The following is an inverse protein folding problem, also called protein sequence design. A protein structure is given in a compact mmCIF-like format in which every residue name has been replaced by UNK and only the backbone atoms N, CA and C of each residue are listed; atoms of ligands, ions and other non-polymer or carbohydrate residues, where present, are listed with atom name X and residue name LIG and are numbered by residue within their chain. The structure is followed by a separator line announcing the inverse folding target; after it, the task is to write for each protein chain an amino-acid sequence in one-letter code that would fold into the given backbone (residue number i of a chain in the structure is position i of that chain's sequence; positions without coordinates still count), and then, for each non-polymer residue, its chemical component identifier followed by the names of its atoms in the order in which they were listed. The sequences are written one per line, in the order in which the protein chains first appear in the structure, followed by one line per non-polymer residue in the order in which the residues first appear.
data_IF_155783830156
#
_entry.id   IF_155783830156
#
_cell.length_a   1.000
_cell.length_b   1.000
_cell.length_c   1.000
_cell.angle_alpha   90.00
_cell.angle_beta   90.00
_cell.angle_gamma   90.00
#
_symmetry.space_group_name_H-M   'P 1'
#
loop_
_entity.id
_entity.type
_entity.pdbx_description
1 polymer ?
#
# COMPACT_ATOMS: atom_id res chain seq x y z
N UNK A 1 0.39 30.43 -25.63
CA UNK A 1 1.13 29.86 -25.11
C UNK A 1 1.76 29.66 -24.00
N UNK A 2 1.85 30.52 -23.06
CA UNK A 2 2.29 30.92 -22.01
C UNK A 2 1.25 29.95 -20.86
N UNK A 3 0.35 29.84 -21.06
CA UNK A 3 -0.94 29.78 -20.17
C UNK A 3 -0.87 27.85 -19.69
N UNK A 4 -0.76 27.72 -21.50
CA UNK A 4 -0.57 25.81 -21.55
C UNK A 4 0.55 25.07 -20.00
N UNK A 5 1.83 25.84 -20.69
CA UNK A 5 2.72 25.85 -20.34
C UNK A 5 2.88 25.83 -18.90
N UNK A 6 2.02 26.97 -18.22
CA UNK A 6 1.62 26.86 -16.44
C UNK A 6 0.75 26.03 -16.10
N UNK A 7 -0.26 25.53 -16.61
CA UNK A 7 -1.35 23.99 -16.58
C UNK A 7 -0.48 22.97 -16.50
N UNK A 8 0.74 22.49 -17.36
CA UNK A 8 1.26 21.43 -17.74
C UNK A 8 2.42 21.35 -16.41
N UNK A 9 2.69 22.74 -15.82
CA UNK A 9 3.72 22.77 -14.72
C UNK A 9 3.17 22.39 -13.42
N UNK A 10 1.46 22.70 -12.73
CA UNK A 10 1.16 22.04 -11.88
C UNK A 10 0.27 20.57 -12.27
N UNK A 11 0.05 20.03 -13.60
CA UNK A 11 -0.18 19.01 -13.90
C UNK A 11 -0.17 17.91 -13.11
N UNK A 12 1.80 17.93 -13.75
CA UNK A 12 2.62 17.38 -13.23
C UNK A 12 2.52 16.73 -11.52
N UNK A 13 2.65 17.83 -10.92
CA UNK A 13 3.04 17.31 -9.53
C UNK A 13 1.50 17.00 -8.73
N UNK A 14 0.68 17.63 -9.74
CA UNK A 14 -0.86 17.14 -8.96
C UNK A 14 -1.11 15.39 -9.08
N UNK A 15 -0.58 15.31 -10.76
CA UNK A 15 -0.95 13.64 -11.23
C UNK A 15 0.00 13.01 -10.05
N UNK A 16 1.26 13.35 -9.89
CA UNK A 16 2.25 12.21 -8.74
C UNK A 16 1.54 12.19 -7.21
N UNK A 17 1.38 13.76 -6.77
CA UNK A 17 0.55 13.66 -5.45
C UNK A 17 -0.77 12.96 -5.59
N UNK A 18 -1.75 12.86 -6.51
CA UNK A 18 -2.57 11.58 -6.83
C UNK A 18 -2.49 10.57 -6.51
N UNK A 19 -1.34 9.42 -7.25
CA UNK A 19 -0.80 8.54 -7.54
C UNK A 19 -0.23 8.52 -5.74
N UNK A 20 0.51 8.62 -5.12
CA UNK A 20 1.09 8.66 -3.80
C UNK A 20 -0.11 8.47 -2.62
N UNK A 21 -1.40 9.50 -3.20
CA UNK A 21 -2.53 9.19 -2.18
C UNK A 21 -3.28 7.78 -2.82
N UNK A 22 -3.37 7.63 -3.85
CA UNK A 22 -3.92 5.81 -4.24
C UNK A 22 -3.13 4.95 -4.19
N UNK A 23 -1.80 4.73 -3.95
CA UNK A 23 -1.24 3.85 -3.87
C UNK A 23 -0.59 3.43 -2.52
N UNK A 24 -0.55 2.47 -1.68
CA UNK A 24 1.28 1.95 -1.29
C UNK A 24 1.97 1.29 -2.07
N UNK A 25 3.25 1.62 -1.77
CA UNK A 25 4.55 1.13 -2.13
C UNK A 25 5.35 0.46 -1.01
N UNK A 26 4.72 -0.93 -0.89
CA UNK A 26 5.18 -2.08 -0.33
C UNK A 26 6.19 -2.69 -0.66
N UNK A 27 7.52 -2.58 0.18
CA UNK A 27 8.73 -2.90 0.13
C UNK A 27 8.85 -4.37 0.75
N UNK A 28 9.21 -5.41 0.15
CA UNK A 28 8.55 -7.05 0.52
C UNK A 28 10.21 -7.42 0.42
N UNK A 29 11.05 -7.19 1.39
CA UNK A 29 12.27 -7.79 1.02
C UNK A 29 13.21 -7.23 -0.17
N UNK A 30 13.35 -7.38 -1.32
CA UNK A 30 13.83 -6.93 -2.43
C UNK A 30 13.01 -6.60 -3.28
N UNK A 31 11.31 -6.99 -3.28
CA UNK A 31 11.24 -6.44 -3.91
C UNK A 31 9.64 -5.52 -3.73
N UNK A 32 9.74 -4.56 -4.78
CA UNK A 32 8.28 -3.09 -4.51
C UNK A 32 6.86 -3.77 -4.92
N UNK A 33 5.78 -3.67 -4.49
CA UNK A 33 5.07 -4.34 -4.47
C UNK A 33 4.03 -3.10 -4.38
N UNK A 34 2.80 -2.92 -5.28
CA UNK A 34 1.90 -1.80 -5.03
C UNK A 34 0.57 -2.50 -5.35
N UNK A 35 0.16 -2.01 -3.41
CA UNK A 35 -1.34 -1.76 -2.95
C UNK A 35 -2.25 -1.07 -3.65
N UNK A 36 -3.28 -0.90 -4.17
CA UNK A 36 -4.35 0.18 -3.95
C UNK A 36 -4.93 0.58 -2.31
N UNK A 37 -5.20 1.40 -2.67
CA UNK A 37 -5.74 2.32 -1.10
C UNK A 37 -7.38 2.29 -1.58
N UNK A 38 -8.01 2.07 -0.31
CA UNK A 38 -9.52 2.07 -0.13
C UNK A 38 -9.98 4.00 -0.65
N UNK A 39 -8.84 4.75 0.12
CA UNK A 39 -9.06 6.02 0.13
C UNK A 39 -7.95 6.94 -0.10
N UNK A 40 -8.22 7.53 -0.71
CA UNK A 40 -6.81 8.58 -1.04
C UNK A 40 -6.36 9.42 0.96
N UNK A 41 -5.08 8.83 0.95
CA UNK A 41 -4.49 9.38 1.83
C UNK A 41 -2.59 9.24 2.00
N UNK A 42 -2.19 10.25 2.60
CA UNK A 42 -0.75 9.98 2.61
C UNK A 42 -0.50 8.82 3.35
N UNK A 43 -1.27 8.08 4.61
CA UNK A 43 -1.05 7.21 4.90
C UNK A 43 -0.47 5.87 4.77
N UNK A 44 1.05 5.70 5.33
CA UNK A 44 1.64 4.09 4.56
C UNK A 44 1.89 4.46 3.28
N UNK A 45 1.91 5.55 2.76
CA UNK A 45 2.59 5.39 1.47
C UNK A 45 3.63 4.21 0.79
N UNK A 46 4.65 4.75 1.69
CA UNK A 46 5.61 3.83 1.75
C UNK A 46 5.98 2.98 3.18
N UNK A 47 6.02 1.31 2.74
CA UNK A 47 5.67 0.93 3.89
C UNK A 47 6.94 -0.15 3.61
N UNK A 48 8.09 -0.60 4.59
CA UNK A 48 8.64 -2.18 4.18
C UNK A 48 8.55 -2.71 5.56
N UNK A 49 8.15 -4.17 4.97
CA UNK A 49 8.27 -5.55 6.26
C UNK A 49 9.38 -5.44 6.29
N UNK A 50 10.59 -5.91 5.82
CA UNK A 50 11.60 -5.80 6.24
C UNK A 50 12.04 -5.80 8.03
N UNK A 51 12.26 -7.12 8.39
CA UNK A 51 12.13 -7.23 9.54
C UNK A 51 10.97 -7.33 10.59
N UNK A 52 9.81 -7.13 10.12
CA UNK A 52 8.54 -7.74 10.79
C UNK A 52 8.10 -9.21 10.62
N UNK A 53 7.34 -9.60 11.37
CA UNK A 53 6.52 -10.92 10.93
C UNK A 53 4.76 -10.59 10.42
N UNK A 54 4.30 -11.20 9.91
CA UNK A 54 3.44 -11.55 9.57
C UNK A 54 2.17 -10.70 10.21
N UNK A 55 1.97 -10.79 11.01
CA UNK A 55 1.23 -10.24 12.72
C UNK A 55 1.50 -9.07 12.90
N UNK A 56 2.62 -8.47 12.64
CA UNK A 56 2.77 -6.75 13.08
C UNK A 56 2.30 -6.42 11.78
N UNK A 57 2.60 -6.79 10.83
CA UNK A 57 1.99 -6.13 9.33
C UNK A 57 0.71 -6.31 8.97
N UNK A 58 -0.40 -7.26 9.68
CA UNK A 58 -1.47 -6.89 9.09
C UNK A 58 -2.41 -6.45 10.58
N UNK A 59 -1.62 -6.04 11.32
CA UNK A 59 -2.11 -5.10 12.47
C UNK A 59 -2.28 -3.86 12.31
N UNK A 60 -1.75 -3.24 11.08
CA UNK A 60 -1.90 -1.96 9.95
C UNK A 60 -3.47 -1.94 9.60
N UNK A 61 -4.25 -1.57 10.63
CA UNK A 61 -5.75 -1.45 9.99
C UNK A 61 -5.78 -0.93 8.36
N UNK A 62 -4.98 -0.02 8.43
CA UNK A 62 -4.90 0.51 6.93
C UNK A 62 -4.57 -0.24 5.64
N UNK A 63 -3.56 -0.96 6.31
CA UNK A 63 -3.37 -1.92 4.96
C UNK A 63 -3.93 -3.09 4.97
N UNK A 64 -4.51 -3.63 6.16
CA UNK A 64 -5.57 -4.96 6.32
C UNK A 64 -6.21 -4.66 5.27
N UNK A 65 -7.23 -3.51 5.40
CA UNK A 65 -8.47 -2.84 5.52
C UNK A 65 -8.15 -3.05 3.33
N UNK A 66 -6.68 -2.58 2.59
CA UNK A 66 -6.62 -2.64 1.37
C UNK A 66 -6.00 -3.66 0.86
N UNK A 67 -5.97 -4.72 1.60
CA UNK A 67 -5.57 -5.78 0.89
C UNK A 67 -4.11 -6.64 1.23
N UNK A 68 -3.59 -6.07 2.34
CA UNK A 68 -2.52 -6.72 2.55
C UNK A 68 -2.62 -8.16 2.82
N UNK A 69 -3.28 -9.18 3.43
CA UNK A 69 -3.51 -9.79 3.47
C UNK A 69 -3.47 -11.12 2.59
N UNK A 70 -3.87 -10.28 1.33
CA UNK A 70 -3.99 -11.17 0.06
C UNK A 70 -2.94 -11.04 -0.67
N UNK A 71 -2.13 -9.79 -0.81
CA UNK A 71 -0.85 -9.80 -1.44
C UNK A 71 0.38 -10.83 -0.60
N UNK A 72 0.12 -10.92 1.06
CA UNK A 72 0.88 -11.60 1.64
C UNK A 72 0.88 -12.85 1.36
N UNK A 73 -0.22 -13.32 1.10
CA UNK A 73 -1.01 -15.43 0.56
C UNK A 73 0.10 -15.23 -1.01
N UNK A 74 -0.62 -14.38 -1.68
CA UNK A 74 0.07 -14.60 -3.12
C UNK A 74 1.91 -14.53 -3.12
N UNK A 75 2.38 -13.41 -2.54
CA UNK A 75 3.77 -14.19 -1.89
C UNK A 75 4.48 -14.88 -1.65
N UNK A 76 3.35 -15.92 -1.04
CA UNK A 76 4.03 -17.22 -0.12
C UNK A 76 4.59 -16.58 0.61
N UNK A 77 4.29 -15.35 1.72
CA UNK A 77 4.90 -15.25 2.98
C UNK A 77 3.78 -15.51 3.82
N UNK A 78 2.59 -16.43 3.49
CA UNK A 78 1.97 -16.26 4.77
C UNK A 78 0.84 -17.49 3.97
N UNK A 79 0.11 -18.66 5.11
CA UNK A 79 -0.96 -19.42 4.03
C UNK A 79 -2.14 -19.12 4.02
N UNK A 80 -3.08 -19.13 3.55
CA UNK A 80 -4.57 -18.83 3.67
C UNK A 80 -4.97 -18.66 4.93
N UNK A 81 -5.23 -20.16 5.72
CA UNK A 81 -5.50 -20.33 7.23
C UNK A 81 -5.10 -19.61 7.64
N UNK A 82 -3.50 -18.96 7.97
CA UNK A 82 -2.80 -18.34 8.97
C UNK A 82 -3.40 -16.33 8.79
N UNK A 83 -3.51 -16.50 7.44
CA UNK A 83 -3.75 -15.26 7.17
C UNK A 83 -5.11 -14.79 7.72
N UNK A 84 -6.26 -15.80 7.69
CA UNK A 84 -7.52 -15.75 7.98
C UNK A 84 -7.18 -15.47 9.75
N UNK A 85 -6.87 -16.43 10.04
CA UNK A 85 -6.34 -16.64 11.85
C UNK A 85 -5.92 -15.08 12.33
N UNK A 86 -5.34 -14.93 11.53
CA UNK A 86 -4.81 -12.93 11.94
C UNK A 86 -5.29 -12.35 11.92
N UNK A 87 -6.51 -11.98 11.03
CA UNK A 87 -7.80 -11.15 10.22
C UNK A 87 -8.69 -11.17 11.06
N UNK A 88 -8.83 -12.35 11.67
CA UNK A 88 -10.35 -12.91 12.48
C UNK A 88 -9.73 -11.75 14.23
N UNK A 89 -8.82 -11.55 14.43
CA UNK A 89 -8.46 -11.02 15.83
C UNK A 89 -8.82 -9.55 15.57
N UNK A 90 -8.54 -8.92 14.47
CA UNK A 90 -9.26 -7.84 14.23
C UNK A 90 -10.09 -7.33 13.67
N UNK A 91 -11.03 -8.16 12.97
CA UNK A 91 -12.64 -7.82 12.70
C UNK A 91 -13.35 -7.58 13.89
#
# INVERSE_FOLDING_TARGET
MYFLKRILIWAIPAAILYILLSYHFIVIESNVKVLKKSKLTLNYTFYNTKGRNNEAILSVDALRKDGMADLLIKMGKISKERAEMIMEKYD
#
